data_IF_315853712329
#
_entry.id   IF_315853712329
#
_cell.length_a   1.000
_cell.length_b   1.000
_cell.length_c   1.000
_cell.angle_alpha   90.00
_cell.angle_beta   90.00
_cell.angle_gamma   90.00
#
_symmetry.space_group_name_H-M   'P 1'
#
loop_
_entity.id
_entity.type
_entity.pdbx_description
1 polymer ?
#
# COMPACT_ATOMS: atom_id res chain seq x y z
N UNK A 1 -17.03 18.60 -12.74
CA UNK A 1 -17.02 16.99 -12.30
C UNK A 1 -16.25 17.66 -10.45
N UNK A 2 -17.29 17.39 -9.63
CA UNK A 2 -17.35 17.67 -8.51
C UNK A 2 -16.17 16.37 -7.77
N UNK A 3 -15.19 16.67 -7.29
CA UNK A 3 -14.27 15.78 -6.80
C UNK A 3 -15.07 15.04 -5.08
N UNK A 4 -15.05 14.09 -4.94
CA UNK A 4 -15.53 13.67 -3.37
C UNK A 4 -14.72 14.45 -2.51
N UNK A 5 -15.62 14.86 -1.38
CA UNK A 5 -14.74 15.39 -0.54
C UNK A 5 -14.42 14.22 0.34
N UNK A 6 -13.02 14.57 0.76
CA UNK A 6 -12.01 13.29 1.70
C UNK A 6 -12.85 14.06 3.25
N UNK A 7 -13.88 14.28 3.48
CA UNK A 7 -14.38 14.26 4.85
C UNK A 7 -15.28 12.89 5.05
N UNK A 8 -14.98 12.51 6.60
CA UNK A 8 -15.61 11.32 6.90
C UNK A 8 -16.77 12.29 7.76
N UNK A 9 -17.72 11.03 7.62
CA UNK A 9 -19.14 11.36 8.46
C UNK A 9 -18.49 10.22 9.70
N UNK A 10 -18.24 11.42 10.34
CA UNK A 10 -17.92 11.17 11.88
C UNK A 10 -18.89 10.41 12.80
N UNK A 11 -18.39 8.92 12.66
CA UNK A 11 -18.77 7.86 13.64
C UNK A 11 -17.64 7.42 14.49
N UNK A 12 -16.98 8.23 14.64
CA UNK A 12 -16.37 8.13 16.43
C UNK A 12 -15.79 7.10 16.35
N UNK A 13 -15.40 6.33 15.34
CA UNK A 13 -14.62 4.79 15.37
C UNK A 13 -13.26 5.31 14.59
N UNK A 14 -12.68 5.92 13.91
CA UNK A 14 -11.47 6.23 13.26
C UNK A 14 -11.54 5.22 11.83
N UNK A 15 -13.00 4.47 11.18
CA UNK A 15 -12.81 3.22 10.82
C UNK A 15 -13.90 3.75 9.60
N UNK A 16 -13.30 3.85 8.30
CA UNK A 16 -14.13 3.71 7.06
C UNK A 16 -14.86 2.53 6.96
N UNK A 17 -15.80 2.81 7.26
CA UNK A 17 -16.83 1.36 6.98
C UNK A 17 -16.73 1.02 5.20
N UNK A 18 -16.78 0.02 5.39
CA UNK A 18 -15.75 -1.17 4.12
C UNK A 18 -16.73 -0.98 2.75
N UNK A 19 -17.72 0.29 2.74
CA UNK A 19 -18.41 0.80 1.59
C UNK A 19 -18.19 2.08 1.05
N UNK A 20 -17.22 2.44 2.06
CA UNK A 20 -17.14 4.53 1.89
C UNK A 20 -16.03 4.45 0.43
N UNK A 21 -16.24 4.98 -0.47
CA UNK A 21 -15.15 5.37 -1.44
C UNK A 21 -14.33 6.16 -0.95
N UNK A 22 -12.81 5.63 -0.96
CA UNK A 22 -11.97 6.25 -0.55
C UNK A 22 -10.23 5.62 -1.35
N UNK A 23 -9.22 6.69 -1.50
CA UNK A 23 -8.32 6.21 -1.96
C UNK A 23 -7.46 5.35 -1.23
N UNK A 24 -6.64 4.37 -2.15
CA UNK A 24 -6.07 3.59 -1.88
C UNK A 24 -4.21 4.62 -1.58
N UNK A 25 -3.52 4.06 0.09
CA UNK A 25 -2.09 4.18 -0.19
C UNK A 25 -1.42 3.17 -0.20
N UNK A 26 -0.79 2.96 -1.13
CA UNK A 26 0.06 2.04 -2.05
C UNK A 26 1.57 2.55 -1.43
N UNK A 27 2.79 1.63 -1.04
CA UNK A 27 4.38 1.81 -1.15
C UNK A 27 5.07 0.85 -1.52
N UNK A 28 4.59 -0.03 -2.57
CA UNK A 28 5.15 -1.24 -3.32
C UNK A 28 4.80 -1.09 -4.55
N UNK A 29 4.69 -2.59 -4.93
CA UNK A 29 4.26 -3.22 -6.08
C UNK A 29 3.65 -2.69 -7.09
N UNK A 30 2.12 -2.05 -6.10
CA UNK A 30 1.33 -0.87 -6.84
C UNK A 30 1.68 0.34 -7.28
N UNK A 31 2.89 0.75 -6.82
CA UNK A 31 3.09 2.15 -7.28
C UNK A 31 3.41 2.02 -8.72
N UNK A 32 3.51 3.76 -9.61
CA UNK A 32 3.44 3.83 -10.30
C UNK A 32 5.06 3.34 -11.31
N UNK A 33 4.41 2.49 -12.41
CA UNK A 33 5.57 1.74 -13.13
C UNK A 33 6.08 0.69 -12.37
N UNK A 34 5.40 -0.15 -11.65
CA UNK A 34 5.62 -1.44 -10.73
C UNK A 34 4.92 -2.01 -11.32
N UNK A 35 5.15 -3.29 -11.15
CA UNK A 35 4.51 -4.47 -11.65
C UNK A 35 3.31 -4.81 -11.51
N UNK A 36 2.98 -5.06 -10.34
CA UNK A 36 1.60 -5.10 -10.68
C UNK A 36 0.51 -3.70 -10.80
N UNK A 37 1.12 -2.57 -10.71
CA UNK A 37 0.88 -1.39 -11.37
C UNK A 37 0.47 -1.54 -12.70
N UNK A 38 1.60 -1.92 -13.31
CA UNK A 38 1.05 -2.44 -14.81
C UNK A 38 0.30 -3.25 -14.98
N UNK A 39 0.44 -4.69 -14.33
CA UNK A 39 -0.75 -5.47 -14.58
C UNK A 39 -2.16 -5.07 -14.42
N UNK A 40 -2.25 -4.76 -13.17
CA UNK A 40 -4.17 -4.27 -12.55
C UNK A 40 -4.73 -2.94 -12.81
N UNK A 41 -3.48 -2.05 -12.86
CA UNK A 41 -3.90 -0.64 -12.21
C UNK A 41 -3.96 0.44 -13.19
N UNK A 42 -2.92 0.35 -14.39
CA UNK A 42 -2.82 1.51 -15.47
C UNK A 42 -4.30 1.92 -15.55
N UNK A 43 -5.31 1.37 -16.73
CA UNK A 43 -6.48 1.78 -16.78
C UNK A 43 -7.37 2.34 -15.77
N UNK A 44 -7.22 1.98 -14.53
CA UNK A 44 -7.88 2.00 -13.57
C UNK A 44 -7.71 3.10 -12.22
N UNK A 45 -6.51 3.63 -12.50
CA UNK A 45 -6.44 4.90 -11.66
C UNK A 45 -7.36 6.41 -12.09
N UNK A 46 -7.77 7.36 -11.69
CA UNK A 46 -8.34 8.12 -11.96
C UNK A 46 -7.42 9.35 -11.43
N UNK A 47 -6.59 9.31 -10.39
CA UNK A 47 -6.18 9.98 -9.90
C UNK A 47 -5.20 9.46 -9.16
N UNK A 48 -4.11 10.11 -9.09
CA UNK A 48 -2.41 9.62 -8.57
C UNK A 48 -1.62 10.96 -7.47
N UNK A 49 -1.67 10.92 -6.41
CA UNK A 49 -0.53 11.72 -6.29
C UNK A 49 0.16 11.30 -4.93
N UNK A 50 1.60 11.53 -4.83
CA UNK A 50 2.09 11.20 -3.88
C UNK A 50 1.95 11.51 -2.62
N UNK A 51 2.54 10.71 -1.67
CA UNK A 51 2.01 10.56 -0.05
C UNK A 51 2.66 10.14 0.82
N UNK A 52 3.06 10.47 1.64
CA UNK A 52 3.56 9.62 3.15
C UNK A 52 2.72 9.26 4.48
N UNK A 53 2.87 8.03 4.84
CA UNK A 53 2.05 7.36 6.46
C UNK A 53 3.85 8.10 6.72
N UNK A 54 2.69 8.65 8.54
CA UNK A 54 3.94 8.36 9.64
C UNK A 54 3.60 6.98 10.82
N UNK A 55 4.55 6.99 11.65
CA UNK A 55 3.90 5.43 12.56
C UNK A 55 4.12 4.22 12.27
N UNK A 56 4.98 4.44 10.60
CA UNK A 56 5.16 3.13 10.51
C UNK A 56 6.21 3.18 9.50
N UNK A 57 6.82 1.39 9.76
CA UNK A 57 8.56 1.14 9.62
C UNK A 57 7.96 0.09 8.38
N UNK A 58 9.35 0.05 7.15
CA UNK A 58 9.14 -0.44 5.82
C UNK A 58 10.25 -1.20 6.03
N UNK A 59 10.03 -2.23 5.69
CA UNK A 59 10.75 -3.66 5.44
C UNK A 59 10.46 -4.18 3.75
N UNK A 60 11.93 -4.48 3.46
CA UNK A 60 11.99 -5.20 2.15
C UNK A 60 11.90 -6.91 2.27
N UNK A 61 10.97 -7.66 1.74
CA UNK A 61 11.15 -9.12 1.83
C UNK A 61 11.94 -9.90 0.43
N UNK A 62 13.38 -10.57 0.78
CA UNK A 62 13.88 -10.34 -0.13
C UNK A 62 13.44 -11.92 -1.34
N UNK A 63 12.89 -13.16 -0.36
CA UNK A 63 12.39 -14.10 -0.82
C UNK A 63 10.92 -13.94 -2.25
N UNK A 64 10.34 -12.93 -1.82
CA UNK A 64 9.33 -12.11 -3.01
C UNK A 64 9.39 -11.81 -3.51
N UNK A 65 10.22 -10.26 -3.32
CA UNK A 65 11.14 -8.90 -3.89
C UNK A 65 9.59 -7.90 -3.85
N UNK A 66 9.13 -7.97 -2.65
CA UNK A 66 7.90 -6.87 -2.43
C UNK A 66 8.43 -5.99 -1.13
N UNK A 67 7.60 -4.60 -0.57
CA UNK A 67 7.64 -4.56 0.79
C UNK A 67 6.76 -4.59 1.65
N UNK A 68 6.60 -4.62 2.41
CA UNK A 68 5.95 -4.78 3.87
C UNK A 68 6.04 -3.89 4.88
N UNK A 69 4.79 -3.51 5.11
CA UNK A 69 5.18 -2.68 6.40
C UNK A 69 3.84 -2.78 7.74
N UNK A 70 4.50 -2.13 8.94
CA UNK A 70 4.08 -2.76 10.02
C UNK A 70 4.23 -1.33 10.83
N UNK A 71 3.49 -1.22 12.08
CA UNK A 71 3.27 0.05 12.99
C UNK A 71 5.01 0.08 13.53
N UNK A 72 5.25 1.70 14.01
CA UNK A 72 6.49 2.18 14.05
C UNK A 72 6.94 3.29 14.62
N UNK A 73 7.93 3.81 14.12
CA UNK A 73 8.52 5.29 14.78
C UNK A 73 9.12 6.07 13.19
N UNK A 74 9.16 5.71 12.14
CA UNK A 74 9.69 6.05 11.15
C UNK A 74 7.86 6.48 10.25
N UNK A 75 8.61 6.78 8.83
CA UNK A 75 7.66 7.18 7.77
C UNK A 75 7.56 6.52 6.81
N UNK A 76 7.09 6.08 5.76
CA UNK A 76 6.66 5.20 4.62
C UNK A 76 6.04 6.14 3.71
N UNK A 77 6.70 6.42 2.67
CA UNK A 77 6.64 7.16 1.32
C UNK A 77 5.91 6.39 0.24
N UNK A 78 5.03 7.14 -0.61
CA UNK A 78 4.26 5.96 -1.22
C UNK A 78 2.89 6.92 -2.08
N UNK A 79 1.94 6.38 -2.54
CA UNK A 79 1.73 6.82 -3.23
C UNK A 79 -0.21 6.91 -3.32
N UNK A 80 -1.19 7.98 -3.21
CA UNK A 80 -2.20 7.62 -3.29
C UNK A 80 -3.03 7.36 -4.67
N UNK A 81 -3.45 6.50 -4.36
CA UNK A 81 -4.76 6.73 -6.20
C UNK A 81 -5.91 6.49 -5.59
N UNK A 82 -7.04 7.31 -6.33
CA UNK A 82 -8.28 7.29 -6.92
C UNK A 82 -8.58 6.12 -7.99
N UNK A 83 -9.36 5.20 -7.40
CA UNK A 83 -9.81 4.12 -8.80
C UNK A 83 -11.17 4.75 -9.03
N UNK A 84 -10.82 4.63 -10.57
CA UNK A 84 -12.36 5.06 -11.27
C UNK A 84 -13.60 4.18 -10.70
N UNK A 85 -13.44 2.90 -10.49
CA UNK A 85 -14.06 2.27 -9.98
C UNK A 85 -13.90 1.01 -8.85
N UNK A 86 -13.73 2.16 -7.43
CA UNK A 86 -13.61 1.48 -6.64
C UNK A 86 -14.09 0.04 -5.93
N UNK A 87 -15.66 -0.16 -6.28
CA UNK A 87 -16.58 -1.11 -5.89
C UNK A 87 -15.78 -2.77 -6.63
N UNK A 88 -15.30 -2.01 -7.98
CA UNK A 88 -14.79 -3.57 -8.89
C UNK A 88 -13.21 -3.89 -8.51
N UNK A 89 -12.48 -2.37 -8.33
CA UNK A 89 -11.58 -3.02 -8.35
C UNK A 89 -10.91 -3.21 -6.89
N UNK A 90 -11.67 -2.63 -5.42
CA UNK A 90 -11.49 -3.52 -4.48
C UNK A 90 -11.41 -4.94 -3.95
N UNK A 91 -12.08 -5.53 -4.75
CA UNK A 91 -12.12 -7.10 -4.40
C UNK A 91 -10.52 -7.69 -5.39
N UNK A 92 -10.50 -6.98 -6.38
CA UNK A 92 -8.99 -7.46 -7.09
C UNK A 92 -7.70 -7.23 -6.53
N UNK A 93 -7.84 -5.60 -5.81
CA UNK A 93 -6.85 -5.72 -4.93
C UNK A 93 -6.91 -6.54 -3.72
N UNK A 94 -7.72 -6.90 -2.82
CA UNK A 94 -7.80 -7.16 -2.09
C UNK A 94 -7.08 -8.53 -2.40
N UNK A 95 -7.87 -9.34 -3.40
CA UNK A 95 -7.16 -11.23 -3.75
C UNK A 95 -5.57 -10.57 -4.01
N UNK A 96 -5.06 -10.02 -4.60
CA UNK A 96 -3.97 -9.49 -4.98
C UNK A 96 -2.70 -9.83 -3.78
N UNK A 97 -3.33 -8.86 -2.51
CA UNK A 97 -2.48 -9.02 -1.49
C UNK A 97 -3.08 -9.64 -0.42
N UNK A 98 -3.67 -10.76 -0.99
CA UNK A 98 -3.87 -12.39 -0.31
C UNK A 98 -4.93 -11.91 0.85
N UNK A 99 -6.23 -10.89 0.51
CA UNK A 99 -7.12 -10.80 1.70
C UNK A 99 -8.10 -11.37 1.02
N UNK A 100 -8.41 -12.10 1.29
CA UNK A 100 -10.09 -13.42 1.05
C UNK A 100 -10.90 -13.23 2.75
N UNK A 101 -11.06 -12.14 3.08
CA UNK A 101 -12.26 -12.78 4.23
C UNK A 101 -11.72 -13.57 5.47
N UNK A 102 -12.17 -13.43 6.27
CA UNK A 102 -11.50 -14.32 7.69
C UNK A 102 -11.49 -15.74 7.76
N UNK A 103 -10.12 -16.11 7.50
CA UNK A 103 -9.24 -17.00 7.04
C UNK A 103 -8.15 -17.14 8.14
N UNK A 104 -7.28 -17.89 8.40
CA UNK A 104 -6.45 -18.19 9.05
C UNK A 104 -4.58 -17.62 8.83
N UNK A 105 -5.00 -17.37 7.40
CA UNK A 105 -3.53 -16.96 6.72
C UNK A 105 -3.27 -16.01 5.86
N UNK A 106 -3.40 -14.67 6.69
CA UNK A 106 -3.15 -13.62 5.93
C UNK A 106 -1.82 -12.58 5.70
N UNK A 107 -1.50 -12.63 4.69
CA UNK A 107 0.01 -11.67 4.52
C UNK A 107 -0.70 -10.10 5.24
N UNK A 108 -1.51 -9.47 4.81
CA UNK A 108 -2.01 -8.22 5.29
C UNK A 108 -3.39 -8.11 5.79
N UNK A 109 -3.71 -7.38 6.52
CA UNK A 109 -4.65 -6.39 6.97
C UNK A 109 -5.18 -5.03 6.00
N UNK A 110 -6.39 -4.86 5.23
CA UNK A 110 -6.75 -3.69 4.93
C UNK A 110 -7.10 -3.05 6.44
N UNK A 111 -6.51 -1.27 6.73
CA UNK A 111 -6.97 -0.38 7.24
C UNK A 111 -7.01 1.12 6.79
N UNK A 112 -7.90 1.26 7.69
CA UNK A 112 -7.98 3.21 6.95
C UNK A 112 -7.28 3.73 8.15
N UNK A 113 -6.61 4.54 7.00
CA UNK A 113 -5.07 5.20 7.47
C UNK A 113 -4.99 6.72 7.20
N UNK A 114 -4.80 7.18 8.38
CA UNK A 114 -4.76 8.84 8.09
C UNK A 114 -3.24 9.18 7.28
N UNK A 115 -3.02 9.28 6.17
CA UNK A 115 -1.93 9.59 5.19
C UNK A 115 -2.10 11.28 4.80
N UNK A 116 -0.61 12.02 4.94
CA UNK A 116 -0.55 13.29 4.55
C UNK A 116 -0.27 12.67 2.95
N UNK A 117 -1.25 13.95 2.43
CA UNK A 117 -1.12 13.86 0.42
C UNK A 117 -0.41 15.04 0.94
N UNK A 118 1.29 14.56 -0.21
CA UNK A 118 2.32 15.48 -0.48
C UNK A 118 2.33 16.54 -1.72
N UNK A 119 1.17 16.61 -2.41
CA UNK A 119 0.63 17.68 -3.36
C UNK A 119 -0.64 18.68 -2.78
N UNK A 120 -1.62 18.25 -1.97
CA UNK A 120 -2.21 19.40 -1.60
C UNK A 120 -1.65 19.83 -0.03
N UNK A 121 -0.97 18.68 1.03
CA UNK A 121 -0.66 18.99 2.34
C UNK A 121 -1.53 18.38 2.65
N UNK A 122 -2.64 17.74 2.62
CA UNK A 122 -3.80 17.67 3.30
C UNK A 122 -3.92 16.64 4.21
N UNK A 123 -4.17 15.96 4.99
CA UNK A 123 -4.83 14.60 5.66
C UNK A 123 -5.88 13.71 4.86
N UNK A 124 -5.55 12.83 4.31
CA UNK A 124 -6.43 11.99 3.82
C UNK A 124 -6.62 10.53 4.44
N UNK A 125 -8.22 10.16 4.85
CA UNK A 125 -8.11 8.68 4.59
C UNK A 125 -8.00 8.21 3.83
N UNK A 126 -6.97 7.31 3.82
CA UNK A 126 -7.02 6.03 2.84
C UNK A 126 -6.88 4.32 3.41
N UNK A 127 -7.14 3.41 2.24
CA UNK A 127 -7.18 1.94 2.72
C UNK A 127 -5.76 1.69 2.11
N UNK A 128 -4.66 0.99 3.59
CA UNK A 128 -3.82 0.68 3.67
C UNK A 128 -3.53 -0.87 3.81
N UNK A 129 -2.64 -1.42 2.96
CA UNK A 129 -2.47 -2.51 3.47
C UNK A 129 -1.36 -2.70 4.45
N UNK A 130 -1.38 -3.09 6.07
CA UNK A 130 -0.70 -3.54 6.55
C UNK A 130 -0.04 -5.26 6.74
N UNK A 131 1.21 -5.55 6.98
CA UNK A 131 1.57 -7.08 7.70
C UNK A 131 1.07 -7.55 8.53
N UNK A 132 0.60 -8.59 8.72
CA UNK A 132 0.19 -9.28 10.01
C UNK A 132 1.72 -10.42 10.47
N UNK A 133 2.86 -10.33 9.59
CA UNK A 133 3.72 -10.62 10.20
C UNK A 133 4.43 -10.20 11.04
N UNK A 134 5.36 -10.76 11.93
CA UNK A 134 6.62 -10.56 12.86
C UNK A 134 7.97 -10.19 12.04
N UNK A 135 7.51 -8.72 11.44
CA UNK A 135 8.84 -8.34 9.99
C UNK A 135 10.36 -9.00 10.90
N UNK A 136 10.19 -8.59 12.04
CA UNK A 136 11.50 -8.35 12.71
C UNK A 136 12.34 -9.64 12.88
N UNK A 137 11.46 -10.85 13.03
CA UNK A 137 11.47 -12.05 13.73
C UNK A 137 11.54 -13.02 12.19
N UNK A 138 11.30 -12.42 10.59
CA UNK A 138 10.96 -13.57 10.13
C UNK A 138 12.46 -14.48 9.42
N UNK A 139 12.53 -15.08 8.58
CA UNK A 139 13.03 -16.38 8.29
C UNK A 139 12.63 -16.70 6.82
N UNK A 140 13.60 -16.75 5.53
CA UNK A 140 14.81 -15.54 5.84
C UNK A 140 14.47 -13.97 6.41
N UNK A 141 15.48 -13.31 6.61
CA UNK A 141 15.02 -11.82 7.31
C UNK A 141 14.58 -10.98 6.22
N UNK A 142 13.81 -10.37 6.70
CA UNK A 142 13.71 -8.86 5.85
C UNK A 142 14.80 -7.92 6.54
N UNK A 143 14.83 -7.02 5.23
CA UNK A 143 15.42 -5.58 5.41
C UNK A 143 14.59 -4.55 5.78
N UNK A 144 15.60 -3.80 6.70
CA UNK A 144 14.47 -2.99 6.82
C UNK A 144 15.03 -1.89 6.01
N UNK A 145 14.06 -0.39 5.52
CA UNK A 145 14.19 0.40 5.05
C UNK A 145 14.05 1.61 5.81
N UNK A 146 15.50 2.02 6.31
CA UNK A 146 14.87 3.41 7.68
C UNK A 146 14.38 4.72 6.69
N UNK A 147 14.82 4.48 5.51
CA UNK A 147 13.95 5.95 4.58
C UNK A 147 12.63 6.00 4.40
N UNK A 148 12.30 4.78 4.67
CA UNK A 148 10.47 4.37 4.09
C UNK A 148 10.72 4.43 2.60
N UNK A 149 11.30 4.88 1.61
CA UNK A 149 10.82 4.98 0.57
C UNK A 149 11.41 3.71 -0.32
N UNK A 150 10.61 2.87 -0.78
CA UNK A 150 11.08 1.68 -1.18
C UNK A 150 11.13 1.52 -2.85
N UNK A 151 10.91 2.68 -3.25
CA UNK A 151 11.18 3.49 -4.80
C UNK A 151 13.16 3.70 -4.87
N UNK A 152 13.07 4.64 -3.74
CA UNK A 152 14.43 4.62 -3.79
C UNK A 152 15.29 3.13 -3.30
N UNK A 153 15.26 2.66 -2.27
CA UNK A 153 15.80 1.41 -2.10
C UNK A 153 15.62 0.44 -3.29
N UNK A 154 14.51 0.24 -4.13
CA UNK A 154 14.99 -0.85 -5.40
C UNK A 154 15.72 0.01 -6.12
N UNK A 155 16.02 1.62 -6.22
CA UNK A 155 17.05 2.21 -7.48
C UNK A 155 18.57 1.97 -6.87
N UNK A 156 18.68 1.83 -5.49
CA UNK A 156 20.04 2.38 -4.66
C UNK A 156 20.64 0.67 -4.83
N UNK A 157 20.04 -0.42 -4.46
CA UNK A 157 20.26 -1.69 -4.63
C UNK A 157 20.64 -2.17 -5.87
N UNK A 158 19.99 -1.23 -6.98
CA UNK A 158 19.82 -1.74 -8.28
C UNK A 158 19.22 -3.13 -8.43
N UNK A 159 18.04 -3.38 -8.26
CA UNK A 159 16.85 -4.52 -7.97
C UNK A 159 15.94 -3.86 -8.86
N UNK A 160 15.58 -5.04 -9.50
CA UNK A 160 14.45 -5.30 -10.84
C UNK A 160 13.38 -5.73 -9.99
N UNK A 161 12.34 -5.18 -10.66
CA UNK A 161 10.90 -5.03 -9.79
C UNK A 161 10.45 -6.32 -10.91
N UNK A 162 10.47 -7.50 -10.86
CA UNK A 162 10.09 -8.80 -11.27
C UNK A 162 9.49 -9.54 -10.17
N UNK A 163 8.47 -10.09 -10.22
CA UNK A 163 7.90 -11.62 -9.19
C UNK A 163 9.78 -12.66 -9.76
N UNK A 164 9.54 -13.34 -8.37
CA UNK A 164 10.70 -14.02 -8.07
C UNK A 164 10.49 -15.45 -9.16
N UNK A 165 8.83 -15.67 -9.20
CA UNK A 165 8.32 -16.69 -10.14
C UNK A 165 9.18 -16.55 -11.74
N UNK A 166 9.15 -15.12 -12.31
CA UNK A 166 9.50 -15.02 -13.05
C UNK A 166 10.83 -14.90 -13.65
N UNK A 167 11.49 -14.75 -12.42
CA UNK A 167 13.29 -14.97 -12.98
C UNK A 167 13.29 -16.47 -12.45
N UNK A 168 12.90 -17.53 -11.82
CA UNK A 168 12.90 -18.72 -11.86
C UNK A 168 11.87 -19.17 -12.10
N UNK A 169 11.54 -19.58 -13.45
CA UNK A 169 10.33 -20.62 -14.34
C UNK A 169 10.72 -21.99 -14.59
#
# INVERSE_FOLDING_TARGET
MNRPDGTLPDNGSGLLEPSAEAPFFVYGTLMYGFRNERRLLQSEVALRHTAVLKGASLWHLPDVNYPSMQEGDSQVFGELIWLKDFRRMTPELDLLEGYVGPTDNFEYIRKATAVEDLETGETVWAYTYWSLHDLANLEPPAIAIPSGDWRAFMTQNQLQDVSLDDLYP
#
